data_IF_001660113294
#
_entry.id   IF_001660113294
#
_cell.length_a   1.000
_cell.length_b   1.000
_cell.length_c   1.000
_cell.angle_alpha   90.00
_cell.angle_beta   90.00
_cell.angle_gamma   90.00
#
_symmetry.space_group_name_H-M   'P 1'
#
loop_
_entity.id
_entity.type
_entity.pdbx_description
1 polymer ?
#
# COMPACT_ATOMS: atom_id res chain seq x y z
N UNK A 1 19.36 1.39 -18.11
CA UNK A 1 19.45 1.86 -16.57
C UNK A 1 18.31 0.78 -16.63
N UNK A 2 18.78 -0.45 -15.80
CA UNK A 2 17.94 -1.41 -15.50
C UNK A 2 16.54 -1.04 -14.28
N UNK A 3 15.59 -1.88 -14.64
CA UNK A 3 14.00 -1.35 -13.31
C UNK A 3 14.77 -0.92 -12.35
N UNK A 4 14.32 -0.06 -11.10
CA UNK A 4 14.52 -0.34 -9.87
C UNK A 4 13.46 -1.53 -9.24
N UNK A 5 13.88 -1.94 -8.65
CA UNK A 5 13.05 -3.18 -7.88
C UNK A 5 12.32 -2.10 -7.00
N UNK A 6 10.73 -3.37 -6.81
CA UNK A 6 9.76 -2.62 -6.15
C UNK A 6 10.41 -2.94 -5.05
N UNK A 7 9.52 -1.87 -3.74
CA UNK A 7 9.73 -1.77 -2.64
C UNK A 7 8.96 -2.22 -1.90
N UNK A 8 9.10 -3.24 -0.50
CA UNK A 8 8.37 -4.16 0.61
C UNK A 8 8.58 -3.55 1.84
N UNK A 9 7.50 -3.19 2.04
CA UNK A 9 6.94 -2.58 3.45
C UNK A 9 5.80 -3.14 3.95
N UNK A 10 5.65 -3.58 4.94
CA UNK A 10 4.43 -3.91 6.52
C UNK A 10 3.30 -2.72 6.30
N UNK A 11 2.23 -2.47 6.87
CA UNK A 11 1.05 -1.84 6.61
C UNK A 11 0.21 -2.23 7.56
N UNK A 12 -0.80 -1.47 8.14
CA UNK A 12 -2.12 -1.43 8.53
C UNK A 12 -3.35 -1.48 8.05
N UNK A 13 -4.13 -2.08 7.44
CA UNK A 13 -5.47 -1.45 6.38
C UNK A 13 -6.30 -1.01 7.52
N UNK A 14 -6.14 0.16 7.65
CA UNK A 14 -7.67 1.11 7.68
C UNK A 14 -8.88 1.06 7.35
N UNK A 15 -9.17 0.88 6.15
CA UNK A 15 -10.55 1.06 5.52
C UNK A 15 -10.55 0.46 4.26
N UNK A 16 -11.31 0.08 4.03
CA UNK A 16 -11.56 -1.14 3.25
C UNK A 16 -12.28 -0.21 1.61
N UNK A 17 -12.22 0.21 0.80
CA UNK A 17 -12.17 1.16 -0.26
C UNK A 17 -12.90 0.19 -1.67
N UNK A 18 -14.32 0.81 -2.47
CA UNK A 18 -14.67 -0.16 -3.97
C UNK A 18 -13.26 -0.39 -4.53
N UNK A 19 -13.69 -1.53 -5.79
CA UNK A 19 -12.64 -1.60 -6.48
C UNK A 19 -11.39 -2.74 -5.58
N UNK A 20 -11.44 -2.57 -4.99
CA UNK A 20 -10.78 -4.03 -3.88
C UNK A 20 -9.49 -3.16 -3.57
N UNK A 21 -9.79 -1.77 -3.71
CA UNK A 21 -9.10 -0.78 -3.27
C UNK A 21 -8.82 -0.70 -1.91
N UNK A 22 -7.52 -0.66 -0.89
CA UNK A 22 -7.50 -0.64 0.53
C UNK A 22 -6.85 0.53 1.13
N UNK A 23 -7.14 1.69 2.07
CA UNK A 23 -6.48 2.91 3.00
C UNK A 23 -5.78 2.01 3.61
N UNK A 24 -4.12 1.95 3.15
CA UNK A 24 -2.99 1.19 4.63
C UNK A 24 -2.40 2.32 4.94
N UNK A 25 -1.93 2.05 6.56
CA UNK A 25 -1.16 2.88 7.13
C UNK A 25 0.20 2.10 7.16
N UNK A 26 0.85 2.68 6.87
CA UNK A 26 2.57 2.76 6.88
C UNK A 26 2.95 2.85 8.47
N UNK A 27 3.91 1.72 8.71
CA UNK A 27 4.60 2.35 9.82
C UNK A 27 5.37 3.78 10.06
N UNK A 28 5.61 4.15 8.71
CA UNK A 28 5.96 5.59 9.00
C UNK A 28 4.94 6.24 9.58
N UNK A 29 3.63 5.98 9.16
CA UNK A 29 2.34 7.23 9.42
C UNK A 29 1.95 7.87 8.22
N UNK A 30 2.52 7.39 7.56
CA UNK A 30 2.14 7.39 5.84
C UNK A 30 0.63 6.43 5.35
N UNK A 31 -0.35 7.20 5.09
CA UNK A 31 -1.38 6.31 4.39
C UNK A 31 -1.31 6.55 2.70
N UNK A 32 -1.30 5.15 2.74
CA UNK A 32 -1.58 5.00 0.89
C UNK A 32 -2.82 3.92 0.86
N UNK A 33 -3.08 4.03 -0.91
CA UNK A 33 -3.98 2.65 -1.50
C UNK A 33 -3.63 2.21 -1.72
N UNK A 34 -3.40 1.20 -1.43
CA UNK A 34 -3.15 -0.58 -1.65
C UNK A 34 -4.35 -1.09 -2.98
N UNK A 35 -4.31 -1.58 -3.84
CA UNK A 35 -4.76 -2.87 -4.49
C UNK A 35 -4.34 -4.20 -4.29
N UNK A 36 -5.48 -5.42 -4.13
CA UNK A 36 -5.22 -6.61 -4.47
C UNK A 36 -4.75 -7.24 -5.60
N UNK A 37 -4.21 -7.47 -5.65
CA UNK A 37 -3.06 -8.34 -7.28
C UNK A 37 -3.94 -9.42 -7.09
#
# INVERSE_FOLDING_TARGET
MAKQASIEQDGVIREALSNAMFRVELENGHEIIAHIS
#
